data_IF_882050724319
#
_entry.id   IF_882050724319
#
_cell.length_a   1.000
_cell.length_b   1.000
_cell.length_c   1.000
_cell.angle_alpha   90.00
_cell.angle_beta   90.00
_cell.angle_gamma   90.00
#
_symmetry.space_group_name_H-M   'P 1'
#
loop_
_entity.id
_entity.type
_entity.pdbx_description
1 polymer ?
#
# COMPACT_ATOMS: atom_id res chain seq x y z
N UNK A 1 -5.17 32.40 11.69
CA UNK A 1 -5.89 32.00 11.06
C UNK A 1 -5.94 30.94 11.50
N UNK A 2 -7.24 30.30 11.25
CA UNK A 2 -8.21 28.92 11.22
C UNK A 2 -7.08 27.81 10.97
N UNK A 3 -6.64 26.92 11.43
CA UNK A 3 -6.38 25.82 11.22
C UNK A 3 -6.78 25.51 9.63
N UNK A 4 -5.80 25.33 8.42
CA UNK A 4 -6.72 24.75 7.29
C UNK A 4 -7.27 23.47 7.26
N UNK A 5 -8.62 23.34 6.84
CA UNK A 5 -9.44 22.00 7.33
C UNK A 5 -8.54 20.62 6.46
N UNK A 6 -8.49 19.74 6.84
CA UNK A 6 -7.76 18.71 6.10
C UNK A 6 -8.82 18.53 5.03
N UNK A 7 -7.97 17.96 3.54
CA UNK A 7 -8.51 17.97 2.62
C UNK A 7 -9.72 16.50 2.50
N UNK A 8 -10.32 15.73 3.47
CA UNK A 8 -10.89 14.66 3.55
C UNK A 8 -11.85 15.06 4.65
N UNK A 9 -11.68 16.19 5.36
CA UNK A 9 -12.38 16.21 6.84
C UNK A 9 -14.07 16.91 6.49
N UNK A 10 -14.69 16.12 6.80
CA UNK A 10 -15.93 16.22 6.79
C UNK A 10 -16.71 15.19 5.95
N UNK A 11 -15.91 14.11 4.90
CA UNK A 11 -16.57 13.23 4.65
C UNK A 11 -16.35 11.96 6.12
N UNK A 12 -17.92 10.92 6.08
CA UNK A 12 -17.51 9.92 6.47
C UNK A 12 -17.46 8.12 5.74
N UNK A 13 -16.57 7.97 5.81
CA UNK A 13 -15.89 6.42 5.56
C UNK A 13 -16.76 5.61 6.50
N UNK A 14 -17.19 4.29 5.98
CA UNK A 14 -17.50 2.78 6.94
C UNK A 14 -16.53 2.02 6.33
N UNK A 15 -16.13 1.18 7.26
CA UNK A 15 -14.84 0.42 6.38
C UNK A 15 -15.40 -1.18 7.31
N UNK A 16 -16.05 -2.17 6.36
CA UNK A 16 -15.88 -3.46 6.53
C UNK A 16 -14.77 -4.29 5.97
N UNK A 17 -13.71 -3.77 5.68
CA UNK A 17 -12.53 -4.54 4.98
C UNK A 17 -11.97 -5.12 6.23
N UNK A 18 -10.67 -6.06 5.78
CA UNK A 18 -10.52 -7.14 6.67
C UNK A 18 -9.06 -6.93 6.05
N UNK A 19 -7.83 -7.35 7.31
CA UNK A 19 -6.39 -7.48 6.63
C UNK A 19 -6.05 -6.40 6.36
N UNK A 20 -5.89 -6.16 5.07
CA UNK A 20 -4.99 -5.37 4.71
C UNK A 20 -5.82 -3.94 3.77
N UNK A 21 -5.96 -4.54 2.02
CA UNK A 21 -6.59 -3.74 0.83
C UNK A 21 -7.74 -2.84 1.44
N UNK A 22 -8.65 -3.25 1.99
CA UNK A 22 -9.53 -2.25 2.68
C UNK A 22 -9.07 -1.40 4.04
N UNK A 23 -8.07 -1.83 4.70
CA UNK A 23 -8.20 -0.91 5.83
C UNK A 23 -6.67 -0.79 5.47
N UNK A 24 -6.21 -0.68 4.36
CA UNK A 24 -4.89 0.09 4.10
C UNK A 24 -5.67 1.41 3.55
N UNK A 25 -6.47 1.13 2.67
CA UNK A 25 -7.43 2.52 1.58
C UNK A 25 -8.31 3.51 2.69
N UNK A 26 -8.93 2.36 3.64
CA UNK A 26 -9.35 3.63 5.20
C UNK A 26 -8.65 4.21 5.46
N UNK A 27 -7.36 3.77 5.87
CA UNK A 27 -6.05 4.76 6.68
C UNK A 27 -5.78 6.00 6.15
N UNK A 28 -5.80 6.00 4.87
CA UNK A 28 -5.60 6.84 4.11
C UNK A 28 -6.40 7.57 4.05
N UNK A 29 -7.50 7.85 4.16
CA UNK A 29 -8.78 8.52 3.92
C UNK A 29 -8.60 9.17 5.46
N UNK A 30 -8.41 8.55 6.59
CA UNK A 30 -8.45 8.87 7.66
C UNK A 30 -7.36 9.73 8.23
N UNK A 31 -6.24 9.80 7.82
CA UNK A 31 -4.92 10.27 7.69
C UNK A 31 -4.61 11.72 7.35
N UNK A 32 -5.96 11.56 6.28
CA UNK A 32 -6.37 12.75 5.85
C UNK A 32 -7.79 14.03 6.07
N UNK A 33 -8.29 13.58 7.35
CA UNK A 33 -9.19 13.95 7.87
C UNK A 33 -10.69 12.99 7.90
N UNK A 34 -10.64 12.18 6.86
CA UNK A 34 -12.19 11.49 7.06
C UNK A 34 -12.14 11.04 8.50
N UNK A 35 -13.87 11.03 8.88
CA UNK A 35 -14.23 9.96 9.97
C UNK A 35 -13.93 8.73 9.31
N UNK A 36 -13.31 8.15 10.08
CA UNK A 36 -13.16 6.55 9.54
C UNK A 36 -13.96 5.61 10.53
N UNK A 37 -15.21 4.75 10.37
CA UNK A 37 -15.70 3.74 11.40
C UNK A 37 -15.42 2.91 11.02
N UNK A 38 -14.56 1.83 11.65
CA UNK A 38 -14.20 0.38 10.88
C UNK A 38 -15.00 -0.50 11.96
N UNK A 39 -15.96 -1.37 11.23
CA UNK A 39 -16.91 -2.08 11.33
C UNK A 39 -16.31 -3.60 11.66
N UNK A 40 -15.97 -4.01 12.79
CA UNK A 40 -15.51 -5.75 13.27
C UNK A 40 -16.92 -6.22 13.85
N UNK A 41 -16.02 -7.93 13.82
CA UNK A 41 -16.78 -8.47 14.11
C UNK A 41 -16.68 -8.53 15.67
N UNK A 42 -17.89 -8.86 16.64
CA UNK A 42 -17.49 -8.94 18.02
C UNK A 42 -16.55 -10.18 18.42
N UNK A 43 -16.50 -10.95 17.50
CA UNK A 43 -15.80 -12.53 17.82
C UNK A 43 -14.10 -12.37 17.57
N UNK A 44 -13.47 -11.31 18.03
CA UNK A 44 -12.09 -11.22 17.59
C UNK A 44 -11.89 -9.87 16.72
N UNK A 45 -12.72 -9.45 16.38
CA UNK A 45 -12.40 -8.09 15.42
C UNK A 45 -11.43 -8.82 13.95
N UNK A 46 -11.06 -7.89 13.51
CA UNK A 46 -10.25 -7.88 12.42
C UNK A 46 -8.85 -8.77 12.88
N UNK A 47 -9.16 -9.72 11.56
CA UNK A 47 -7.68 -11.00 11.86
C UNK A 47 -6.31 -10.25 12.33
N UNK A 48 -5.94 -8.74 11.61
CA UNK A 48 -4.72 -8.57 11.38
C UNK A 48 -4.21 -7.79 12.75
N UNK A 49 -5.40 -7.79 14.06
CA UNK A 49 -5.23 -7.96 15.20
C UNK A 49 -3.96 -9.03 15.94
N UNK A 50 -3.87 -10.22 15.33
CA UNK A 50 -3.23 -11.16 15.43
C UNK A 50 -2.22 -11.86 14.88
N UNK A 51 -1.64 -10.61 13.86
CA UNK A 51 -0.99 -10.83 12.94
C UNK A 51 0.79 -10.76 13.07
N UNK A 52 1.98 -11.49 12.84
CA UNK A 52 3.08 -10.66 13.28
C UNK A 52 3.49 -10.65 14.42
N UNK A 53 4.32 -9.56 14.76
CA UNK A 53 4.96 -9.10 16.46
C UNK A 53 3.52 -9.05 16.82
N UNK A 54 3.89 -9.49 18.17
CA UNK A 54 2.52 -8.74 19.46
C UNK A 54 2.79 -7.98 20.11
N UNK A 55 2.19 -6.93 20.58
CA UNK A 55 2.67 -6.39 21.41
C UNK A 55 1.39 -6.34 22.90
N UNK A 56 1.34 -7.29 24.09
CA UNK A 56 0.32 -7.25 24.86
C UNK A 56 -0.93 -7.94 24.58
N UNK A 57 -0.74 -8.91 23.34
CA UNK A 57 -1.66 -9.99 22.35
C UNK A 57 -2.26 -9.14 21.24
N UNK A 58 -1.68 -7.87 20.83
CA UNK A 58 -1.91 -6.93 20.12
C UNK A 58 -0.85 -6.92 18.59
N UNK A 59 -1.11 -6.50 17.62
CA UNK A 59 -0.60 -6.58 16.44
C UNK A 59 0.31 -5.44 16.34
N UNK A 60 1.47 -5.30 16.35
CA UNK A 60 2.19 -3.94 16.18
C UNK A 60 1.59 -3.08 14.93
N UNK A 61 1.44 -4.09 14.06
CA UNK A 61 0.98 -3.40 12.78
C UNK A 61 -0.53 -2.82 12.78
N UNK A 62 -1.44 -3.79 13.61
CA UNK A 62 -2.66 -2.91 13.70
C UNK A 62 -2.48 -1.52 14.31
N UNK A 63 -1.87 -1.38 15.09
CA UNK A 63 -1.69 0.33 15.57
C UNK A 63 -1.58 1.02 14.54
N UNK A 64 -0.80 0.53 13.68
CA UNK A 64 -0.30 1.55 12.47
C UNK A 64 -1.52 1.15 11.51
N UNK A 65 -2.08 -0.32 11.16
CA UNK A 65 -2.93 0.08 9.94
C UNK A 65 -4.37 0.97 10.12
N UNK A 66 -4.93 0.45 11.70
CA UNK A 66 -5.98 1.40 12.15
C UNK A 66 -5.96 2.84 12.79
N UNK A 67 -4.87 3.53 12.55
CA UNK A 67 -4.77 4.81 13.10
C UNK A 67 -5.91 5.30 12.84
N UNK A 68 -5.90 6.58 13.46
CA UNK A 68 -7.23 7.37 13.34
C UNK A 68 -8.54 6.96 12.35
N UNK A 69 -8.93 5.56 13.33
CA UNK A 69 -10.35 5.25 12.94
C UNK A 69 -11.21 5.04 14.30
N UNK A 70 -12.18 4.32 14.33
CA UNK A 70 -12.88 4.38 15.50
C UNK A 70 -13.55 2.90 15.12
N UNK A 71 -13.40 2.00 16.07
CA UNK A 71 -14.01 0.80 16.12
C UNK A 71 -15.03 0.37 16.64
N UNK A 72 -15.80 0.03 15.99
CA UNK A 72 -17.42 -0.31 16.12
C UNK A 72 -17.46 -2.02 15.72
N UNK A 73 -17.94 -2.98 16.73
CA UNK A 73 -18.31 -4.03 16.68
C UNK A 73 -19.36 -4.18 16.51
N UNK A 74 -19.67 -5.14 15.43
CA UNK A 74 -21.24 -5.54 15.16
C UNK A 74 -21.15 -6.74 14.43
N UNK A 75 -22.12 -7.51 14.94
CA UNK A 75 -22.58 -9.07 14.42
C UNK A 75 -23.23 -8.83 12.48
N UNK A 76 -23.00 -8.82 12.00
CA UNK A 76 -23.77 -8.46 10.77
C UNK A 76 -24.75 -9.81 10.13
N UNK A 77 -24.41 -10.90 10.51
CA UNK A 77 -25.22 -12.01 10.70
C UNK A 77 -26.74 -11.94 11.37
N UNK A 78 -26.77 -10.87 12.63
CA UNK A 78 -27.63 -10.63 12.93
C UNK A 78 -28.25 -9.39 12.58
N UNK A 79 -29.71 -9.35 12.42
CA UNK A 79 -30.96 -8.87 11.89
C UNK A 79 -30.26 -6.94 11.99
N UNK A 80 -30.17 -6.79 13.71
CA UNK A 80 -30.38 -5.64 13.96
C UNK A 80 -28.50 -4.34 13.89
N UNK A 81 -27.90 -5.81 13.96
CA UNK A 81 -26.53 -5.67 13.31
C UNK A 81 -26.48 -4.99 11.75
N UNK A 82 -27.32 -5.46 10.80
CA UNK A 82 -27.23 -4.96 9.56
C UNK A 82 -28.07 -3.61 9.58
N UNK A 83 -29.11 -3.33 10.68
CA UNK A 83 -29.77 -1.97 10.72
C UNK A 83 -29.04 -0.85 11.18
N UNK A 84 -28.74 -1.10 12.44
CA UNK A 84 -27.40 -0.71 12.38
C UNK A 84 -26.42 0.24 11.78
N UNK A 85 -25.98 -0.64 10.71
CA UNK A 85 -24.92 -0.75 9.58
C UNK A 85 -25.87 0.37 8.75
N UNK A 86 -27.10 0.13 8.08
CA UNK A 86 -27.61 0.70 7.12
C UNK A 86 -27.93 2.10 7.75
N UNK A 87 -28.10 1.98 8.73
CA UNK A 87 -28.34 3.87 9.69
C UNK A 87 -26.92 4.58 9.13
N UNK A 88 -26.17 3.80 9.81
CA UNK A 88 -24.46 4.79 9.52
C UNK A 88 -23.86 4.83 8.01
N UNK A 89 -24.41 3.87 7.09
CA UNK A 89 -24.82 3.76 5.48
C UNK A 89 -25.76 4.68 4.88
N UNK A 90 -26.44 5.33 5.17
CA UNK A 90 -27.45 6.24 4.88
C UNK A 90 -26.76 8.01 5.39
N UNK A 91 -25.95 8.12 5.79
CA UNK A 91 -24.71 9.31 5.97
C UNK A 91 -23.53 8.96 5.94
N UNK A 92 -23.16 8.21 5.23
CA UNK A 92 -21.68 8.23 5.04
C UNK A 92 -21.49 8.53 3.55
N UNK A 93 -20.87 9.20 3.01
CA UNK A 93 -19.79 9.05 1.84
C UNK A 93 -19.24 8.16 1.04
N UNK A 94 -18.38 7.20 1.91
CA UNK A 94 -17.54 6.31 1.18
C UNK A 94 -17.95 4.79 1.93
N UNK A 95 -18.69 3.62 1.22
CA UNK A 95 -18.34 2.25 1.96
C UNK A 95 -17.02 1.60 1.41
N UNK A 96 -15.99 1.15 2.02
CA UNK A 96 -14.97 0.57 1.45
C UNK A 96 -15.14 -1.08 2.04
N UNK A 97 -15.31 -1.92 1.13
CA UNK A 97 -15.41 -3.52 1.94
C UNK A 97 -14.21 -4.34 0.69
N UNK A 98 -13.93 -5.56 0.91
CA UNK A 98 -12.75 -6.06 0.48
C UNK A 98 -13.43 -8.05 1.16
N UNK A 99 -14.60 -8.32 1.04
CA UNK A 99 -15.43 -9.72 1.15
C UNK A 99 -15.19 -10.22 -0.13
N UNK A 100 -15.61 -11.62 -0.49
CA UNK A 100 -15.89 -12.24 -1.42
C UNK A 100 -16.97 -11.55 -2.38
N UNK A 101 -17.26 -11.17 -3.56
CA UNK A 101 -18.71 -10.93 -4.69
C UNK A 101 -19.62 -11.98 -3.78
N UNK A 102 -21.27 -11.24 -3.64
CA UNK A 102 -22.05 -11.87 -2.97
C UNK A 102 -22.40 -12.39 -1.62
N UNK A 103 -21.18 -11.77 -0.85
CA UNK A 103 -20.86 -11.76 0.84
C UNK A 103 -22.08 -10.50 1.12
N UNK A 104 -21.76 -9.56 0.48
CA UNK A 104 -22.75 -8.43 1.43
C UNK A 104 -24.62 -8.47 0.62
N UNK A 105 -24.81 -9.05 -0.80
CA UNK A 105 -26.16 -9.31 -1.60
C UNK A 105 -26.60 -10.33 -0.87
N UNK A 106 -25.96 -11.49 -0.40
CA UNK A 106 -26.31 -12.59 1.00
C UNK A 106 -27.15 -11.67 2.28
N UNK A 107 -26.11 -10.70 2.58
CA UNK A 107 -26.47 -9.88 4.01
C UNK A 107 -27.57 -8.99 3.75
N UNK A 108 -28.04 -8.78 2.55
CA UNK A 108 -29.43 -7.33 2.32
C UNK A 108 -28.49 -6.46 1.97
N UNK A 109 -27.10 -6.24 2.24
CA UNK A 109 -26.35 -5.25 1.81
C UNK A 109 -25.51 -4.69 0.67
N UNK A 110 -25.71 -5.52 -0.56
CA UNK A 110 -25.93 -5.36 -1.75
C UNK A 110 -25.98 -4.25 -2.55
N UNK A 111 -25.34 -3.57 -3.46
CA UNK A 111 -24.96 -2.11 -3.91
C UNK A 111 -26.83 -1.78 -4.30
N UNK A 112 -27.61 -2.26 -4.95
CA UNK A 112 -29.12 -1.63 -5.17
C UNK A 112 -29.34 -1.23 -3.79
N UNK A 113 -29.61 -2.24 -2.81
CA UNK A 113 -30.10 -1.52 -1.55
C UNK A 113 -29.44 -0.48 -0.78
N UNK A 114 -28.03 -0.27 -1.07
CA UNK A 114 -27.46 0.67 -0.25
C UNK A 114 -27.79 1.59 -1.20
N UNK A 115 -27.67 2.17 -2.76
CA UNK A 115 -27.77 2.96 -3.49
C UNK A 115 -29.29 3.47 -3.06
N UNK A 116 -30.39 2.70 -2.87
CA UNK A 116 -31.59 3.26 -3.10
C UNK A 116 -31.89 3.86 -1.11
N UNK A 117 -30.79 2.97 -0.22
CA UNK A 117 -30.49 3.77 1.06
C UNK A 117 -29.70 5.22 0.65
N UNK A 118 -28.79 5.27 0.14
CA UNK A 118 -27.91 6.65 -0.19
C UNK A 118 -27.55 6.85 -1.01
N UNK A 119 -28.22 7.53 -2.19
CA UNK A 119 -27.97 7.41 -3.71
C UNK A 119 -26.39 8.16 -3.82
N UNK A 120 -25.95 8.84 -2.79
CA UNK A 120 -25.00 9.42 -2.79
C UNK A 120 -23.42 9.09 -2.26
N UNK A 121 -23.91 7.83 -1.97
CA UNK A 121 -22.93 6.56 -1.33
C UNK A 121 -22.05 6.08 -2.39
N UNK A 122 -20.62 6.41 -2.06
CA UNK A 122 -19.61 5.63 -2.67
C UNK A 122 -19.41 4.31 -2.21
N UNK A 123 -19.32 3.15 -3.37
CA UNK A 123 -18.94 1.76 -2.67
C UNK A 123 -17.50 1.22 -3.52
N UNK A 124 -16.20 1.21 -2.75
CA UNK A 124 -15.25 0.57 -3.28
C UNK A 124 -15.28 -0.73 -2.63
N UNK A 125 -14.83 -1.43 -3.43
CA UNK A 125 -14.67 -2.94 -3.31
C UNK A 125 -13.46 -3.25 -4.00
N UNK A 126 -12.97 -4.05 -3.21
CA UNK A 126 -11.89 -4.58 -2.74
C UNK A 126 -11.48 -6.14 -3.13
N UNK A 127 -11.10 -6.99 -4.22
CA UNK A 127 -11.95 -8.60 -4.48
C UNK A 127 -10.36 -8.92 -5.17
N UNK A 128 -10.41 -10.43 -5.11
CA UNK A 128 -9.47 -11.28 -5.73
C UNK A 128 -9.72 -11.13 -7.15
N UNK A 129 -10.84 -10.95 -7.92
CA UNK A 129 -10.73 -10.85 -9.02
C UNK A 129 -11.68 -10.46 -9.78
N UNK A 130 -12.43 -8.77 -9.09
CA UNK A 130 -13.38 -8.12 -9.72
C UNK A 130 -14.72 -8.96 -9.33
N UNK A 131 -15.90 -8.21 -9.41
CA UNK A 131 -16.92 -8.24 -9.31
C UNK A 131 -17.76 -8.83 -10.36
N UNK A 132 -17.40 -8.76 -11.63
CA UNK A 132 -17.55 -9.72 -12.78
C UNK A 132 -16.66 -10.57 -13.15
N UNK A 133 -17.01 -11.28 -14.24
CA UNK A 133 -15.89 -12.15 -14.96
C UNK A 133 -16.18 -13.71 -14.27
N UNK A 134 -15.32 -14.75 -15.33
CA UNK A 134 -15.53 -16.23 -15.09
C UNK A 134 -14.82 -16.57 -13.11
N UNK A 135 -14.21 -15.98 -12.73
CA UNK A 135 -13.36 -16.26 -11.56
C UNK A 135 -13.73 -15.38 -10.40
N UNK A 136 -14.44 -14.64 -10.23
CA UNK A 136 -15.35 -13.51 -9.38
C UNK A 136 -15.53 -13.79 -8.47
N UNK A 137 -16.31 -15.84 -8.27
CA UNK A 137 -16.41 -16.17 -7.19
C UNK A 137 -15.13 -16.97 -6.64
N UNK A 138 -14.03 -16.98 -6.92
CA UNK A 138 -13.03 -17.85 -6.75
C UNK A 138 -12.86 -17.20 -5.37
N UNK A 139 -11.65 -17.77 -4.59
CA UNK A 139 -11.09 -17.22 -3.38
C UNK A 139 -9.36 -16.11 -4.02
N UNK A 140 -9.46 -15.19 -3.67
CA UNK A 140 -8.53 -14.42 -3.65
C UNK A 140 -7.67 -13.70 -2.87
N UNK A 141 -6.53 -13.45 -2.75
CA UNK A 141 -5.87 -13.01 -1.77
C UNK A 141 -4.69 -11.83 -2.66
N UNK A 142 -4.09 -11.00 -1.99
CA UNK A 142 -2.88 -10.02 -2.51
C UNK A 142 -1.66 -11.10 -3.20
N UNK A 143 -1.49 -12.32 -2.40
CA UNK A 143 -0.97 -12.89 -3.16
C UNK A 143 -1.07 -13.71 -4.49
N UNK A 144 -2.46 -14.11 -4.53
CA UNK A 144 -2.58 -14.40 -5.58
C UNK A 144 -2.91 -13.69 -6.90
N UNK A 145 -3.46 -12.49 -6.82
CA UNK A 145 -3.49 -11.02 -7.66
C UNK A 145 -2.15 -10.88 -7.72
N UNK A 146 -0.74 -10.97 -6.73
CA UNK A 146 0.50 -10.97 -7.95
C UNK A 146 0.80 -11.74 -8.73
N UNK A 147 0.49 -13.02 -8.49
CA UNK A 147 0.68 -13.89 -9.58
C UNK A 147 -0.10 -13.63 -10.72
N UNK A 148 -0.96 -13.56 -10.56
CA UNK A 148 -2.28 -13.86 -11.91
C UNK A 148 -1.83 -12.02 -12.58
N UNK A 149 -1.21 -11.08 -12.18
CA UNK A 149 -1.39 -10.01 -12.51
C UNK A 149 0.43 -10.07 -12.99
N UNK A 150 0.76 -10.76 -13.12
CA UNK A 150 2.47 -11.16 -13.97
C UNK A 150 3.27 -11.07 -12.52
N UNK A 151 3.49 -9.98 -11.71
CA UNK A 151 4.32 -9.30 -10.31
C UNK A 151 5.72 -10.63 -10.65
N UNK A 152 4.68 -11.92 -9.92
CA UNK A 152 5.77 -12.88 -9.25
C UNK A 152 6.42 -13.33 -10.67
N UNK A 153 5.83 -13.65 -12.13
CA UNK A 153 7.17 -14.29 -13.11
C UNK A 153 8.12 -13.26 -13.63
N UNK A 154 7.95 -12.10 -13.24
CA UNK A 154 9.31 -11.54 -13.23
C UNK A 154 9.96 -11.04 -12.14
N UNK A 155 9.60 -11.65 -11.13
CA UNK A 155 10.26 -11.10 -9.53
C UNK A 155 11.19 -12.50 -9.41
N UNK A 156 12.67 -12.35 -9.58
CA UNK A 156 13.48 -13.77 -8.99
C UNK A 156 14.48 -13.43 -9.79
N UNK A 157 15.31 -14.45 -9.91
CA UNK A 157 16.75 -15.04 -10.61
C UNK A 157 16.10 -16.40 -11.85
N UNK A 158 16.52 -16.13 -12.59
CA UNK A 158 15.73 -17.14 -13.90
C UNK A 158 16.34 -18.68 -13.48
N UNK A 159 17.15 -18.47 -12.87
CA UNK A 159 17.69 -20.39 -12.43
C UNK A 159 16.84 -21.03 -11.63
N UNK A 160 15.97 -20.35 -10.48
CA UNK A 160 14.77 -20.36 -9.60
C UNK A 160 13.47 -20.38 -9.55
N UNK A 161 12.57 -20.53 -9.00
CA UNK A 161 11.41 -20.73 -9.01
C UNK A 161 11.52 -18.71 -8.63
N UNK A 162 9.89 -18.30 -9.12
CA UNK A 162 9.37 -16.65 -8.72
C UNK A 162 9.43 -16.50 -7.22
N UNK A 163 10.16 -15.49 -7.15
CA UNK A 163 10.01 -15.31 -5.41
C UNK A 163 9.12 -13.88 -5.33
N UNK A 164 8.76 -13.63 -3.69
CA UNK A 164 8.08 -13.01 -3.14
C UNK A 164 8.76 -11.90 -2.60
N UNK A 165 7.96 -10.76 -3.06
CA UNK A 165 7.96 -9.39 -2.42
C UNK A 165 7.87 -9.50 -0.80
N UNK A 166 8.99 -9.05 0.21
CA UNK A 166 8.42 -9.03 1.76
C UNK A 166 7.02 -8.67 2.39
N UNK A 167 6.36 -7.87 1.78
CA UNK A 167 5.32 -7.40 1.59
C UNK A 167 4.20 -7.68 1.79
N UNK A 168 2.93 -7.56 1.73
CA UNK A 168 1.72 -7.35 0.86
C UNK A 168 1.51 -6.65 -0.34
N UNK A 169 2.10 -6.20 -1.15
CA UNK A 169 2.32 -5.33 -2.33
C UNK A 169 0.92 -5.59 -2.99
N UNK A 170 0.36 -6.48 -3.24
CA UNK A 170 -0.65 -6.98 -4.38
C UNK A 170 -2.15 -6.15 -3.20
N UNK A 171 -1.95 -6.45 -2.64
CA UNK A 171 -3.19 -5.55 -1.45
C UNK A 171 -3.02 -4.26 -1.32
N UNK A 172 -1.64 -3.96 -1.34
CA UNK A 172 -1.75 -2.13 -0.93
C UNK A 172 -1.63 -1.39 -1.96
N UNK A 173 -1.37 -2.01 -3.29
CA UNK A 173 -1.63 -1.10 -4.66
C UNK A 173 -2.96 -1.11 -5.43
N UNK A 174 -3.74 -2.87 -4.61
CA UNK A 174 -5.36 -2.41 -4.64
C UNK A 174 -5.53 -1.33 -4.12
N UNK A 175 -5.64 -1.11 -2.43
CA UNK A 175 -5.93 -0.25 -1.88
C UNK A 175 -5.44 1.26 -2.17
N UNK A 176 -4.38 1.64 -3.28
CA UNK A 176 -4.32 2.52 -3.13
C UNK A 176 -4.78 2.96 -4.49
N UNK A 177 -5.30 1.88 -5.63
CA UNK A 177 -6.46 2.20 -7.12
C UNK A 177 -7.57 2.35 -6.22
N UNK A 178 -8.30 1.44 -5.25
CA UNK A 178 -9.24 2.27 -4.08
C UNK A 178 -9.19 3.36 -4.10
N UNK A 179 -8.68 4.10 -3.08
CA UNK A 179 -8.72 5.06 -3.11
C UNK A 179 -8.24 6.53 -4.08
N UNK A 180 -7.89 6.53 -4.97
CA UNK A 180 -8.26 6.98 -6.16
C UNK A 180 -8.98 7.25 -6.83
N UNK A 181 -9.81 5.73 -7.30
CA UNK A 181 -11.47 5.56 -7.82
C UNK A 181 -12.04 6.28 -7.07
N UNK A 182 -12.37 5.93 -5.43
CA UNK A 182 -13.13 7.10 -4.62
C UNK A 182 -12.87 8.30 -4.95
N UNK A 183 -11.35 8.92 -5.04
CA UNK A 183 -10.98 10.61 -4.98
C UNK A 183 -12.13 10.97 -6.52
N UNK A 184 -12.36 9.95 -7.49
CA UNK A 184 -12.30 10.37 -8.86
C UNK A 184 -14.40 10.06 -8.56
N UNK A 185 -14.80 9.66 -7.92
CA UNK A 185 -16.04 8.85 -7.73
C UNK A 185 -16.31 10.15 -6.59
N UNK A 186 -15.97 10.74 -5.85
CA UNK A 186 -15.88 12.08 -5.29
C UNK A 186 -16.13 13.41 -6.13
N UNK A 187 -15.00 13.81 -6.65
CA UNK A 187 -14.86 14.50 -7.41
C UNK A 187 -16.07 14.65 -8.66
N UNK A 188 -16.87 13.51 -9.62
CA UNK A 188 -17.27 13.61 -10.26
C UNK A 188 -18.52 13.55 -9.64
N UNK A 189 -18.78 13.36 -7.97
CA UNK A 189 -20.29 13.73 -7.28
C UNK A 189 -20.43 14.96 -6.87
N UNK A 190 -19.32 15.82 -6.56
CA UNK A 190 -19.50 17.34 -6.07
C UNK A 190 -19.68 18.21 -7.63
N UNK A 191 -18.75 17.87 -8.44
CA UNK A 191 -18.70 18.83 -9.27
C UNK A 191 -19.50 19.00 -10.35
N UNK A 192 -20.05 17.25 -11.02
CA UNK A 192 -20.62 17.42 -12.01
C UNK A 192 -22.26 17.07 -11.58
N UNK A 193 -22.39 17.26 -9.79
CA UNK A 193 -23.83 16.72 -9.80
C UNK A 193 -24.31 15.42 -10.00
N UNK A 194 -23.21 14.68 -9.84
CA UNK A 194 -23.58 13.10 -10.01
C UNK A 194 -23.91 12.21 -8.49
N UNK A 195 -24.59 11.12 -8.95
CA UNK A 195 -24.43 10.04 -7.62
C UNK A 195 -23.18 9.19 -7.19
N UNK A 196 -23.57 8.79 -6.42
CA UNK A 196 -22.29 7.97 -5.60
C UNK A 196 -22.11 6.80 -7.08
N UNK A 197 -21.72 5.51 -6.64
CA UNK A 197 -21.34 4.37 -7.72
C UNK A 197 -20.62 3.33 -7.07
N UNK A 198 -20.31 2.45 -8.02
CA UNK A 198 -19.59 1.51 -7.41
C UNK A 198 -18.05 1.57 -7.99
N UNK A 199 -16.97 1.46 -7.09
CA UNK A 199 -15.59 1.58 -7.70
C UNK A 199 -14.95 -0.15 -7.45
N UNK A 200 -14.89 -0.99 -8.60
CA UNK A 200 -14.95 -2.32 -8.11
C UNK A 200 -12.74 -2.46 -8.84
N UNK A 201 -11.77 -3.00 -7.94
CA UNK A 201 -10.66 -2.89 -8.15
C UNK A 201 -10.28 -4.48 -7.80
N UNK A 202 -9.96 -4.93 -8.66
CA UNK A 202 -9.30 -6.79 -8.52
C UNK A 202 -8.18 -6.63 -8.10
N UNK A 203 -7.51 -7.13 -7.36
CA UNK A 203 -6.12 -7.36 -6.98
C UNK A 203 -5.42 -7.97 -7.96
N UNK A 204 -5.62 -8.56 -8.81
CA UNK A 204 -4.65 -9.03 -10.44
C UNK A 204 -4.81 -7.39 -11.28
N UNK A 205 -6.06 -7.06 -11.43
CA UNK A 205 -5.86 -5.91 -12.57
C UNK A 205 -5.49 -4.48 -11.49
N UNK A 206 -5.24 -3.88 -10.70
CA UNK A 206 -4.01 -3.69 -9.86
C UNK A 206 -2.59 -3.68 -10.07
N UNK A 207 -2.36 -5.43 -9.86
CA UNK A 207 -1.00 -5.29 -10.23
C UNK A 207 -0.63 -4.99 -12.18
N UNK A 208 -1.19 -6.06 -12.13
CA UNK A 208 -1.51 -5.78 -14.11
C UNK A 208 -1.06 -4.35 -14.67
N UNK A 209 -1.78 -3.18 -14.25
CA UNK A 209 -2.07 -2.12 -14.33
C UNK A 209 -0.69 -1.60 -14.28
N UNK A 210 0.54 -2.11 -13.78
CA UNK A 210 1.53 -1.36 -13.03
C UNK A 210 2.99 -2.47 -13.87
N UNK A 211 2.21 -3.54 -14.81
CA UNK A 211 3.56 -4.24 -15.64
C UNK A 211 3.82 -3.22 -16.74
N UNK A 212 3.92 -2.33 -17.28
CA UNK A 212 4.75 -1.41 -17.93
C UNK A 212 4.53 -1.87 -19.63
N UNK A 213 5.41 -2.06 -20.00
CA UNK A 213 5.65 -2.98 -21.52
C UNK A 213 5.41 -4.02 -21.56
N UNK A 214 5.35 -5.22 -20.88
CA UNK A 214 4.94 -6.24 -20.70
C UNK A 214 4.52 -7.18 -21.78
N UNK A 215 2.95 -6.47 -21.73
CA UNK A 215 2.13 -7.07 -22.77
C UNK A 215 2.69 -6.56 -24.01
N UNK A 216 2.24 -5.31 -24.69
CA UNK A 216 2.64 -5.00 -26.02
C UNK A 216 3.91 -5.45 -26.46
N UNK A 217 4.95 -5.92 -25.78
CA UNK A 217 5.88 -6.46 -26.10
C UNK A 217 5.81 -8.22 -26.50
N UNK A 218 5.24 -8.30 -25.52
CA UNK A 218 5.08 -9.95 -26.37
C UNK A 218 3.69 -10.12 -27.55
N UNK A 219 2.92 -8.99 -27.38
CA UNK A 219 1.85 -8.83 -28.48
C UNK A 219 2.56 -8.71 -30.11
N UNK A 220 3.17 -7.91 -30.20
CA UNK A 220 4.06 -7.38 -31.02
C UNK A 220 5.16 -7.79 -31.51
N UNK A 221 6.11 -8.70 -30.77
CA UNK A 221 7.39 -9.41 -31.00
C UNK A 221 7.14 -10.63 -30.30
N UNK A 222 6.44 -11.05 -29.51
CA UNK A 222 6.10 -12.73 -29.04
C UNK A 222 7.09 -12.73 -28.03
N UNK A 223 7.57 -11.68 -27.53
CA UNK A 223 9.36 -11.28 -26.18
C UNK A 223 8.00 -11.79 -25.39
N UNK A 224 9.09 -12.66 -24.56
CA UNK A 224 8.65 -13.19 -23.08
C UNK A 224 9.79 -12.32 -21.99
N UNK A 225 9.34 -11.92 -21.30
CA UNK A 225 10.29 -10.76 -20.26
C UNK A 225 10.42 -11.93 -19.32
N UNK A 226 11.26 -12.52 -19.11
CA UNK A 226 11.78 -13.64 -17.92
C UNK A 226 12.49 -12.66 -16.74
N UNK A 227 12.50 -13.48 -15.50
CA UNK A 227 13.34 -12.90 -14.48
C UNK A 227 14.87 -12.85 -14.48
N UNK A 228 15.35 -11.63 -14.22
CA UNK A 228 16.27 -11.45 -14.26
C UNK A 228 17.49 -10.69 -12.99
N UNK A 229 16.89 -11.17 -12.03
CA UNK A 229 17.58 -11.19 -10.59
C UNK A 229 17.53 -9.76 -10.38
N UNK A 230 18.73 -9.00 -10.18
CA UNK A 230 18.73 -7.66 -9.92
C UNK A 230 18.98 -7.07 -11.05
N UNK A 231 19.29 -7.24 -12.08
CA UNK A 231 19.07 -6.55 -13.38
C UNK A 231 17.91 -5.93 -14.11
N UNK A 232 18.07 -4.84 -14.65
CA UNK A 232 16.58 -4.42 -15.27
C UNK A 232 16.72 -4.73 -16.70
N UNK A 233 15.98 -5.70 -17.62
CA UNK A 233 16.81 -5.76 -19.04
C UNK A 233 16.28 -4.68 -19.98
N UNK A 234 17.84 -4.21 -20.53
CA UNK A 234 17.30 -3.00 -21.64
C UNK A 234 18.26 -1.33 -20.99
N UNK A 235 18.55 -1.47 -19.60
CA UNK A 235 19.00 -0.59 -18.77
C UNK A 235 20.08 -1.24 -17.76
N UNK A 236 21.49 -0.27 -19.15
CA UNK A 236 22.65 -0.67 -18.09
C UNK A 236 23.39 0.39 -18.24
N UNK A 237 24.09 0.23 -16.92
CA UNK A 237 24.50 -0.24 -15.93
C UNK A 237 23.25 0.06 -14.72
N UNK A 238 22.11 -0.92 -14.55
CA UNK A 238 21.39 -0.82 -13.26
C UNK A 238 21.36 -2.22 -12.54
N UNK A 239 21.73 -2.02 -11.20
CA UNK A 239 21.84 -3.19 -10.84
C UNK A 239 22.40 -3.07 -9.54
N UNK A 240 22.28 -4.45 -8.12
CA UNK A 240 22.83 -4.36 -6.72
C UNK A 240 24.30 -5.18 -6.92
N UNK A 241 25.32 -4.54 -6.21
CA UNK A 241 26.50 -4.66 -6.31
C UNK A 241 27.01 -5.10 -4.85
N UNK A 242 27.85 -5.98 -4.67
CA UNK A 242 28.01 -5.97 -2.86
C UNK A 242 29.54 -5.63 -2.84
N UNK A 243 29.77 -4.88 -1.63
CA UNK A 243 31.19 -4.48 -1.04
C UNK A 243 31.40 -4.90 -0.20
N UNK A 244 33.26 -5.13 -0.22
CA UNK A 244 33.75 -5.69 1.01
C UNK A 244 33.61 -6.27 2.07
N UNK A 245 32.88 -5.10 2.75
CA UNK A 245 32.28 -5.36 4.32
C UNK A 245 30.73 -6.27 4.21
N UNK A 246 30.41 -7.12 2.86
CA UNK A 246 29.08 -8.03 2.64
C UNK A 246 28.03 -7.21 2.83
N UNK A 247 28.09 -6.01 2.95
CA UNK A 247 26.80 -4.93 2.31
C UNK A 247 26.49 -4.66 1.02
N UNK A 248 25.32 -4.16 0.58
CA UNK A 248 24.76 -4.00 -0.52
C UNK A 248 24.25 -2.99 -1.32
N UNK A 249 24.78 -2.14 -2.40
CA UNK A 249 24.37 -1.28 -3.35
C UNK A 249 23.52 -1.46 -4.25
N UNK A 250 22.67 -0.42 -4.61
CA UNK A 250 22.22 -0.09 -6.05
C UNK A 250 22.54 1.11 -6.57
N UNK A 251 23.22 0.72 -7.90
CA UNK A 251 23.62 1.85 -8.77
C UNK A 251 22.85 1.48 -9.47
N UNK A 252 22.26 2.99 -10.17
CA UNK A 252 22.16 3.42 -11.68
C UNK A 252 22.65 4.40 -12.45
N UNK A 253 24.05 3.87 -12.73
CA UNK A 253 24.20 4.88 -13.96
C UNK A 253 23.96 4.28 -15.43
N UNK A 254 22.66 4.15 -15.95
CA UNK A 254 22.10 4.09 -17.51
C UNK A 254 22.31 5.10 -18.09
N UNK A 255 22.67 6.39 -17.63
CA UNK A 255 22.24 7.75 -18.40
C UNK A 255 23.58 7.43 -19.05
N UNK A 256 23.91 8.39 -19.73
CA UNK A 256 25.10 8.24 -20.95
C UNK A 256 26.26 9.30 -20.42
N UNK A 257 25.73 10.15 -19.60
CA UNK A 257 26.78 11.06 -19.31
C UNK A 257 27.02 10.93 -17.58
N UNK A 258 26.28 9.92 -17.07
CA UNK A 258 26.49 9.51 -15.65
C UNK A 258 27.40 8.01 -16.06
N UNK A 259 27.39 7.60 -16.84
CA UNK A 259 28.16 6.19 -16.93
C UNK A 259 29.55 6.51 -17.14
N UNK A 260 29.57 7.71 -18.20
CA UNK A 260 31.12 7.74 -18.50
C UNK A 260 31.39 8.41 -17.22
N UNK A 261 30.69 9.13 -16.34
CA UNK A 261 31.37 9.54 -14.75
C UNK A 261 31.47 8.88 -14.07
N UNK A 262 30.82 7.60 -14.13
CA UNK A 262 30.99 6.49 -13.03
C UNK A 262 32.60 5.85 -13.53
N UNK A 263 32.42 5.63 -14.66
CA UNK A 263 33.58 4.76 -15.26
C UNK A 263 35.29 5.33 -15.11
N UNK A 264 35.26 6.57 -14.98
CA UNK A 264 35.80 7.92 -14.52
C UNK A 264 36.31 7.64 -13.26
N UNK A 265 35.56 7.77 -12.05
CA UNK A 265 35.48 7.79 -10.38
C UNK A 265 36.17 6.16 -10.59
N UNK A 266 35.65 5.07 -11.02
CA UNK A 266 36.22 4.16 -10.53
C UNK A 266 37.77 3.76 -11.11
N UNK A 267 38.12 4.63 -12.46
CA UNK A 267 39.37 4.47 -12.68
C UNK A 267 39.67 3.63 -13.91
N UNK A 268 38.29 3.66 -14.71
CA UNK A 268 38.17 2.76 -16.24
C UNK A 268 38.16 3.94 -17.30
N UNK A 269 38.92 4.55 -17.38
CA UNK A 269 38.77 6.12 -18.61
C UNK A 269 38.87 5.05 -19.87
N UNK A 270 39.61 3.95 -19.95
CA UNK A 270 38.93 2.94 -21.04
C UNK A 270 37.96 2.94 -21.47
N UNK A 271 36.96 2.27 -20.48
CA UNK A 271 35.04 2.44 -20.64
C UNK A 271 34.74 3.86 -20.66
N UNK A 272 34.93 4.35 -20.49
CA UNK A 272 34.30 5.88 -20.39
C UNK A 272 34.62 6.78 -21.65
N UNK A 273 35.40 6.28 -22.39
CA UNK A 273 36.29 6.64 -23.82
C UNK A 273 35.42 5.96 -24.53
N UNK A 274 35.30 4.85 -24.07
CA UNK A 274 34.79 3.66 -25.58
C UNK A 274 33.57 3.97 -26.61
N UNK A 275 33.84 4.34 -27.62
CA UNK A 275 32.32 4.83 -28.77
C UNK A 275 31.66 4.13 -28.39
N UNK A 276 31.89 2.32 -28.56
CA UNK A 276 30.79 1.44 -28.44
C UNK A 276 29.85 1.57 -27.08
N UNK A 277 30.42 2.44 -25.81
CA UNK A 277 29.86 1.97 -24.79
C UNK A 277 29.13 3.67 -24.81
N UNK A 278 29.10 4.55 -25.42
CA UNK A 278 28.33 5.67 -25.43
C UNK A 278 26.69 5.70 -25.56
N UNK A 279 26.57 4.56 -25.82
CA UNK A 279 24.72 4.47 -26.03
C UNK A 279 24.70 3.32 -25.04
N UNK A 280 23.31 3.33 -24.24
CA UNK A 280 22.57 2.56 -23.71
C UNK A 280 22.67 0.72 -24.18
N UNK A 281 22.36 1.16 -25.92
CA UNK A 281 22.41 0.18 -26.97
C UNK A 281 23.86 -0.66 -26.69
N UNK A 282 24.87 0.08 -26.73
CA UNK A 282 26.32 -0.75 -26.87
C UNK A 282 26.69 -0.89 -25.36
N UNK A 283 25.73 -0.70 -24.40
CA UNK A 283 26.19 -0.62 -22.70
C UNK A 283 25.47 -2.09 -22.88
N UNK A 284 24.48 -2.12 -22.93
CA UNK A 284 23.92 -3.46 -22.86
C UNK A 284 24.12 -4.66 -23.47
N UNK A 285 24.93 -4.71 -24.76
CA UNK A 285 25.40 -5.45 -25.64
C UNK A 285 26.86 -6.07 -24.47
N UNK A 286 26.98 -5.45 -24.12
CA UNK A 286 28.23 -5.66 -23.15
C UNK A 286 28.44 -5.74 -21.62
N UNK A 287 27.21 -5.78 -21.23
CA UNK A 287 26.38 -5.73 -20.15
C UNK A 287 27.36 -6.46 -18.46
N UNK A 288 27.73 -7.85 -19.62
CA UNK A 288 28.15 -8.47 -18.17
C UNK A 288 29.74 -8.53 -18.08
N UNK A 289 30.60 -7.77 -19.12
CA UNK A 289 31.55 -7.26 -18.91
C UNK A 289 31.49 -5.93 -18.00
N UNK A 290 30.50 -5.21 -18.01
CA UNK A 290 30.71 -4.31 -17.19
C UNK A 290 30.37 -4.32 -15.75
N UNK A 291 28.95 -5.41 -15.50
CA UNK A 291 29.09 -5.93 -13.94
C UNK A 291 29.82 -6.32 -13.49
N UNK A 292 30.66 -7.48 -14.23
CA UNK A 292 32.02 -8.04 -13.59
C UNK A 292 32.91 -6.57 -13.19
N UNK A 293 32.82 -5.46 -14.03
CA UNK A 293 34.15 -4.50 -13.45
C UNK A 293 33.45 -3.76 -12.23
N UNK A 294 31.88 -3.86 -12.31
CA UNK A 294 31.46 -2.50 -11.20
C UNK A 294 31.68 -3.71 -9.95
N UNK A 295 31.28 -4.91 -10.22
CA UNK A 295 31.13 -6.11 -8.91
C UNK A 295 32.61 -6.08 -8.53
N UNK A 296 33.91 -6.28 -9.03
CA UNK A 296 35.34 -6.25 -8.46
C UNK A 296 35.83 -4.65 -7.83
N UNK A 297 35.15 -3.65 -8.61
CA UNK A 297 35.18 -2.53 -7.75
C UNK A 297 34.56 -2.04 -6.41
N UNK A 298 33.81 -2.93 -6.44
CA UNK A 298 32.55 -2.51 -5.31
C UNK A 298 32.79 -3.51 -4.35
N UNK A 299 33.38 -4.56 -4.71
CA UNK A 299 33.91 -5.41 -3.45
C UNK A 299 35.15 -5.39 -2.99
N UNK A 300 36.29 -4.14 -3.88
CA UNK A 300 37.07 -3.69 -3.08
C UNK A 300 37.11 -2.83 -2.50
N UNK A 301 36.10 -2.17 -1.63
CA UNK A 301 36.29 -1.32 -0.84
C UNK A 301 35.07 -1.41 0.75
N UNK A 302 35.01 -1.17 0.99
CA UNK A 302 33.76 -0.86 2.21
C UNK A 302 32.89 0.16 1.54
N UNK A 303 31.29 -0.32 1.84
CA UNK A 303 30.19 0.45 1.63
C UNK A 303 30.24 1.88 1.98
N UNK A 304 30.68 2.66 2.73
CA UNK A 304 30.87 3.85 3.18
C UNK A 304 31.46 4.67 1.97
N UNK A 305 32.87 4.01 1.75
CA UNK A 305 33.59 4.72 0.61
C UNK A 305 33.16 4.66 -0.97
N UNK A 306 32.64 3.13 -1.08
CA UNK A 306 31.96 3.16 -2.62
C UNK A 306 30.66 4.16 -3.04
N UNK A 307 29.21 3.97 -1.17
CA UNK A 307 29.02 5.33 -1.23
C UNK A 307 29.53 6.80 -1.85
N UNK A 308 30.87 7.11 -1.00
CA UNK A 308 31.26 8.50 -0.87
C UNK A 308 31.70 9.00 -2.40
N UNK A 309 32.28 7.60 -3.14
CA UNK A 309 32.62 7.75 -4.31
C UNK A 309 31.38 8.05 -5.69
N UNK A 310 30.37 7.36 -5.33
CA UNK A 310 29.55 7.63 -6.36
C UNK A 310 28.79 8.74 -6.01
N UNK A 311 28.64 9.16 -4.68
CA UNK A 311 28.00 10.47 -4.38
C UNK A 311 29.20 11.47 -4.65
N UNK A 312 30.30 11.58 -4.88
CA UNK A 312 31.08 13.14 -5.23
C UNK A 312 30.80 12.48 -6.77
N UNK A 313 31.09 11.66 -7.82
CA UNK A 313 30.61 11.43 -9.20
C UNK A 313 29.61 11.59 -9.69
N UNK A 314 28.54 12.37 -9.08
CA UNK A 314 26.91 12.29 -8.94
C UNK A 314 26.43 11.25 -9.59
N UNK A 315 26.62 9.89 -9.23
CA UNK A 315 26.27 8.89 -9.44
C UNK A 315 24.43 8.24 -9.31
N UNK A 316 23.56 8.43 -9.41
CA UNK A 316 22.79 7.80 -8.54
C UNK A 316 22.79 6.48 -8.27
N UNK A 317 22.41 6.94 -7.01
CA UNK A 317 23.34 5.26 -5.85
C UNK A 317 22.21 5.18 -4.67
N UNK A 318 22.11 4.24 -3.54
CA UNK A 318 21.69 3.78 -2.73
C UNK A 318 21.98 2.62 -2.10
N UNK A 319 22.85 2.63 -0.70
CA UNK A 319 22.84 1.11 -0.07
C UNK A 319 21.60 0.63 0.49
N UNK A 320 21.06 -0.63 0.40
CA UNK A 320 20.17 -1.21 0.65
C UNK A 320 19.89 -1.61 2.53
N UNK A 321 18.37 -0.82 2.59
CA UNK A 321 18.37 0.05 3.88
C UNK A 321 17.71 -1.26 4.68
N UNK A 322 17.93 -1.47 6.00
CA UNK A 322 17.63 -2.12 6.97
C UNK A 322 16.53 -1.32 7.89
N UNK A 323 15.65 -1.95 8.46
CA UNK A 323 15.00 -1.04 9.68
C UNK A 323 15.92 0.13 10.35
N UNK A 324 16.83 -0.66 11.27
CA UNK A 324 17.84 0.10 11.86
C UNK A 324 18.64 1.17 10.75
N UNK A 325 18.92 0.90 9.93
CA UNK A 325 19.70 1.54 9.07
C UNK A 325 18.47 3.35 8.86
N UNK A 326 16.97 2.93 8.65
CA UNK A 326 16.31 4.03 8.15
C UNK A 326 15.65 5.07 9.49
N UNK A 327 16.05 4.21 10.73
CA UNK A 327 15.83 4.70 12.04
C UNK A 327 16.82 5.93 12.24
N UNK A 328 18.13 6.03 11.78
CA UNK A 328 19.31 6.47 12.09
C UNK A 328 19.43 7.60 10.87
N UNK A 329 18.35 7.78 9.62
CA UNK A 329 19.31 8.12 8.47
C UNK A 329 18.63 9.53 8.38
N UNK A 330 19.76 10.06 8.39
CA UNK A 330 19.13 11.54 8.04
C UNK A 330 17.91 12.15 7.56
N UNK A 331 17.97 11.61 6.36
CA UNK A 331 16.77 11.92 5.10
C UNK A 331 15.64 11.33 5.60
N UNK A 332 15.63 10.44 6.35
CA UNK A 332 14.17 10.10 6.81
C UNK A 332 13.76 10.75 7.68
N UNK A 333 14.86 11.03 8.98
CA UNK A 333 14.26 12.22 9.90
C UNK A 333 14.04 13.57 9.20
N UNK A 334 15.13 14.18 8.57
CA UNK A 334 14.28 15.28 7.94
C UNK A 334 13.08 15.32 6.89
N UNK A 335 12.96 14.29 6.30
CA UNK A 335 11.39 13.65 6.18
C UNK A 335 10.79 13.75 7.02
N UNK A 336 11.07 13.26 8.21
CA UNK A 336 9.47 13.30 9.29
C UNK A 336 9.11 11.49 8.89
N UNK A 337 9.94 11.00 8.55
CA UNK A 337 9.15 9.12 8.22
C UNK A 337 8.79 8.87 9.26
N UNK A 338 9.31 9.03 10.87
CA UNK A 338 8.61 8.39 11.80
C UNK A 338 7.98 9.59 12.73
N UNK A 339 6.78 8.72 13.03
CA UNK A 339 5.63 9.66 13.89
C UNK A 339 6.24 8.48 14.88
N UNK A 340 6.10 9.31 16.17
CA UNK A 340 6.15 9.27 17.62
C UNK A 340 4.85 8.86 18.35
N UNK A 341 4.46 7.79 18.75
CA UNK A 341 3.30 7.13 19.00
C UNK A 341 3.76 6.50 20.69
N UNK A 342 2.54 6.56 21.03
CA UNK A 342 2.56 5.13 22.53
C UNK A 342 1.60 4.57 22.57
N UNK A 343 2.05 3.28 23.02
CA UNK A 343 1.40 1.83 23.25
C UNK A 343 0.92 2.16 24.36
N UNK A 344 -0.45 1.25 24.52
CA UNK A 344 -1.89 1.46 25.70
C UNK A 344 -1.05 1.47 27.07
N UNK A 345 -0.31 1.05 27.36
CA UNK A 345 0.90 0.93 28.51
C UNK A 345 1.72 2.17 28.84
N UNK A 346 1.79 2.99 27.76
CA UNK A 346 2.87 4.16 27.73
C UNK A 346 3.58 4.33 27.39
N UNK A 347 4.33 3.01 26.42
CA UNK A 347 5.74 2.76 26.20
C UNK A 347 5.47 3.72 24.79
N UNK A 348 6.42 4.16 24.46
CA UNK A 348 6.96 4.80 23.10
C UNK A 348 7.19 4.02 21.79
N UNK A 349 6.73 4.49 21.01
CA UNK A 349 6.96 3.36 19.55
C UNK A 349 7.07 4.60 18.52
N UNK A 350 7.54 4.09 17.30
CA UNK A 350 7.43 4.62 16.19
C UNK A 350 6.53 3.95 15.28
N UNK A 351 5.64 5.08 14.37
CA UNK A 351 5.50 4.43 12.95
C UNK A 351 5.43 5.44 11.77
N UNK A 352 5.35 4.30 10.87
CA UNK A 352 5.99 4.98 9.17
C UNK A 352 5.06 6.35 9.50
N UNK A 353 5.78 7.47 8.62
CA UNK A 353 5.44 8.88 8.35
C UNK A 353 3.95 8.94 7.34
N UNK A 354 3.73 9.99 7.12
CA UNK A 354 2.19 10.07 6.64
C UNK A 354 2.79 10.38 4.91
N UNK A 355 2.29 10.09 3.99
CA UNK A 355 2.50 10.16 2.66
C UNK A 355 1.33 10.11 1.59
N UNK A 356 1.21 11.23 0.90
CA UNK A 356 2.24 12.45 0.06
C UNK A 356 2.38 13.10 1.26
N UNK A 357 3.30 14.13 0.90
CA UNK A 357 2.97 15.51 1.74
C UNK A 357 2.36 16.79 1.32
N UNK A 358 1.34 17.25 1.79
CA UNK A 358 0.50 18.09 1.33
C UNK A 358 1.13 19.23 1.83
N UNK A 359 1.21 20.50 1.15
CA UNK A 359 2.19 21.94 1.95
C UNK A 359 1.27 22.54 2.97
N UNK A 360 -0.22 22.08 2.37
CA UNK A 360 -1.21 23.25 2.92
C UNK A 360 -1.89 22.42 3.92
N UNK A 361 -2.32 21.06 4.11
CA UNK A 361 -3.40 20.33 4.24
C UNK A 361 -2.67 19.09 4.44
N UNK A 362 -1.37 19.03 5.56
CA UNK A 362 -1.03 18.12 6.05
C UNK A 362 -1.79 16.72 6.07
N UNK A 363 -1.08 15.54 6.34
CA UNK A 363 -1.85 14.44 6.45
C UNK A 363 -1.38 14.36 8.27
N UNK A 364 -1.89 13.74 9.56
CA UNK A 364 -1.85 13.52 10.86
C UNK A 364 -1.86 11.69 11.44
N UNK A 365 -1.69 11.68 12.63
CA UNK A 365 -2.29 10.50 13.11
C UNK A 365 -2.65 11.17 14.64
N UNK A 366 -4.04 11.18 14.86
CA UNK A 366 -4.25 11.72 16.45
C UNK A 366 -4.13 10.86 17.44
N UNK A 367 -4.12 9.71 16.62
CA UNK A 367 -4.07 8.36 17.79
C UNK A 367 -3.49 7.14 16.96
N UNK A 368 -3.15 6.03 17.94
CA UNK A 368 -3.15 4.57 17.36
C UNK A 368 -4.62 3.83 17.10
N UNK A 369 -4.27 3.02 16.50
CA UNK A 369 -5.11 1.27 16.25
C UNK A 369 -5.97 1.23 17.52
N UNK A 370 -7.61 1.51 17.83
CA UNK A 370 -7.90 1.63 18.84
C UNK A 370 -7.89 0.10 19.48
N UNK A 371 -8.57 -0.33 20.50
CA UNK A 371 -9.05 -1.59 21.49
C UNK A 371 -10.27 -1.85 20.20
N UNK A 372 -10.79 -2.88 20.78
CA UNK A 372 -11.58 -3.59 20.02
C UNK A 372 -13.17 -3.35 20.61
N UNK A 373 -14.00 -2.58 19.63
CA UNK A 373 -15.80 -1.97 19.76
C UNK A 373 -15.30 -0.67 20.89
N UNK A 374 -14.20 -0.28 20.80
CA UNK A 374 -13.93 0.98 21.85
C UNK A 374 -14.96 2.20 21.87
N UNK A 375 -15.18 2.34 20.63
CA UNK A 375 -16.12 3.44 19.96
C UNK A 375 -17.83 2.98 20.10
N UNK A 376 -17.64 2.14 20.01
CA UNK A 376 -19.25 1.14 20.11
C UNK A 376 -20.53 2.15 20.73
N UNK A 377 -20.42 2.19 21.91
CA UNK A 377 -21.59 2.65 22.67
C UNK A 377 -21.68 4.20 22.26
N UNK A 378 -20.49 4.95 22.03
CA UNK A 378 -20.63 6.40 21.98
C UNK A 378 -21.08 6.55 20.02
N UNK A 379 -20.90 5.50 19.25
CA UNK A 379 -21.60 5.69 17.99
C UNK A 379 -23.05 5.17 17.78
N UNK A 380 -23.01 4.14 19.23
CA UNK A 380 -24.32 3.88 19.04
C UNK A 380 -25.47 4.98 19.57
N UNK A 381 -24.95 5.36 20.63
CA UNK A 381 -25.46 7.32 21.18
C UNK A 381 -25.39 8.05 19.96
N UNK A 382 -24.80 8.10 19.16
CA UNK A 382 -24.53 9.44 17.85
C UNK A 382 -25.85 8.47 16.93
N UNK A 383 -26.17 7.40 16.91
CA UNK A 383 -27.49 7.30 15.97
C UNK A 383 -28.73 7.41 16.45
N UNK A 384 -28.81 7.87 17.69
CA UNK A 384 -30.35 8.06 18.53
C UNK A 384 -30.65 6.77 19.37
N UNK A 385 -29.36 5.86 19.46
CA UNK A 385 -29.98 4.35 20.69
C UNK A 385 -29.88 5.05 21.72
N UNK A 386 -30.57 5.02 23.23
CA UNK A 386 -30.51 5.40 24.30
C UNK A 386 -29.59 4.20 24.81
N UNK A 387 -29.36 4.39 26.16
CA UNK A 387 -28.81 3.36 26.94
C UNK A 387 -29.47 2.01 27.23
N UNK A 388 -30.73 1.85 27.60
CA UNK A 388 -31.56 0.54 27.44
C UNK A 388 -31.65 -0.24 26.02
N UNK A 389 -31.62 0.37 24.77
CA UNK A 389 -31.48 -0.21 23.81
C UNK A 389 -29.74 -0.40 23.20
N UNK A 390 -29.26 0.25 23.89
CA UNK A 390 -27.63 -0.62 24.01
C UNK A 390 -27.59 -1.55 24.52
N UNK A 391 -28.03 -1.41 25.60
CA UNK A 391 -27.96 -2.83 26.88
C UNK A 391 -28.51 -4.42 26.40
N UNK A 392 -29.88 -3.40 25.92
CA UNK A 392 -30.57 -5.18 24.90
C UNK A 392 -29.70 -5.52 23.74
N UNK A 393 -29.66 -4.18 22.88
CA UNK A 393 -28.82 -4.99 21.51
C UNK A 393 -27.25 -5.55 22.05
N UNK A 394 -26.61 -5.54 23.12
CA UNK A 394 -25.57 -6.04 23.79
C UNK A 394 -25.82 -7.24 24.31
N UNK A 395 -26.68 -7.27 25.13
CA UNK A 395 -27.47 -8.92 25.64
C UNK A 395 -28.00 -9.88 24.62
N UNK A 396 -28.06 -9.15 23.47
CA UNK A 396 -28.95 -9.81 22.19
C UNK A 396 -27.82 -10.54 21.04
N UNK A 397 -26.37 -10.39 21.63
CA UNK A 397 -24.88 -10.38 20.97
C UNK A 397 -25.11 -9.60 19.44
N UNK A 398 -25.81 -8.75 19.40
CA UNK A 398 -25.36 -7.82 18.33
C UNK A 398 -24.24 -7.04 18.26
N UNK A 399 -23.24 -6.69 19.31
CA UNK A 399 -22.28 -6.20 19.22
C UNK A 399 -21.40 -6.96 20.70
#
# INVERSE_FOLDING_TARGET
MPTPSKPLAGLKVIELGTLIAGPFASRICAEFGAEVIKVESPDGGDPLRKWRKLYEGTSLWWFVQARNKQSLTLNLKHPEGREVLKRLLAEADILIENFRPGVLEKLGLGWDVLHALNPRLIMVRLSGFGQTGPMKDQPGFGAVGESMGGLRYITGFEDRPPVRTGISIGDSIAALWGVIGALMALRHREVNGGQGQVVDVALYEAIFAMMESMVPEFDVFGFIRERTGNIMPGITPSSIHTTRDGRHVQIGANGDAIFKRFMQAIGRDDLANDAALASNDGRDARRDELYGVIDRWANSLPLSEVMQALNDAQVPASRIYSAEDMLGDPQFLAREMFLQARLPDGKPFKMPGIVPKLSDTPGSAEWIGPTLGEHTDALLTGLGYDAAAIARLRADGVF
#
